data_IF_895086893720
#
_entry.id   IF_895086893720
#
_cell.length_a   1.000
_cell.length_b   1.000
_cell.length_c   1.000
_cell.angle_alpha   90.00
_cell.angle_beta   90.00
_cell.angle_gamma   90.00
#
_symmetry.space_group_name_H-M   'P 1'
#
loop_
_entity.id
_entity.type
_entity.pdbx_description
1 polymer ?
#
# COMPACT_ATOMS: atom_id res chain seq x y z
N UNK A 1 15.83 0.86 -12.90
CA UNK A 1 14.68 2.50 -13.20
C UNK A 1 13.03 1.64 -11.91
N UNK A 2 12.60 3.03 -11.21
CA UNK A 2 11.64 3.02 -10.40
C UNK A 2 10.24 3.52 -11.01
N UNK A 3 8.99 2.84 -11.08
CA UNK A 3 7.81 3.64 -11.41
C UNK A 3 6.72 3.80 -10.82
N UNK A 4 6.41 5.28 -10.36
CA UNK A 4 5.64 5.55 -9.72
C UNK A 4 3.89 5.10 -10.51
N UNK A 5 2.84 4.27 -10.10
CA UNK A 5 1.65 4.52 -10.91
C UNK A 5 0.40 5.25 -9.71
N UNK A 6 0.21 6.29 -9.50
CA UNK A 6 -0.53 6.88 -8.79
C UNK A 6 -2.43 6.78 -9.10
N UNK A 7 -3.31 6.90 -8.24
CA UNK A 7 -4.42 6.72 -8.44
C UNK A 7 -4.87 7.39 -9.93
N UNK A 8 -4.20 8.62 -10.50
CA UNK A 8 -4.69 9.32 -11.01
C UNK A 8 -3.75 10.14 -11.69
N UNK A 9 -3.13 10.18 -12.97
CA UNK A 9 -1.69 10.80 -14.07
C UNK A 9 -1.61 9.82 -14.62
N UNK A 10 -0.30 10.42 -14.98
CA UNK A 10 0.85 9.57 -15.65
C UNK A 10 1.16 9.06 -14.87
N UNK A 11 2.22 8.09 -15.49
CA UNK A 11 3.25 7.57 -14.43
C UNK A 11 4.11 8.31 -14.46
N UNK A 12 4.85 8.27 -12.91
CA UNK A 12 6.14 9.01 -12.56
C UNK A 12 7.37 7.91 -12.72
N UNK A 13 8.65 8.01 -13.83
CA UNK A 13 10.10 7.26 -13.76
C UNK A 13 10.50 8.24 -12.60
N UNK A 14 11.56 7.15 -11.92
CA UNK A 14 12.30 7.74 -10.72
C UNK A 14 11.83 9.18 -10.02
N UNK A 15 10.80 8.74 -9.35
CA UNK A 15 10.60 10.27 -8.23
C UNK A 15 11.77 10.60 -7.20
N UNK A 16 11.69 11.22 -6.55
CA UNK A 16 12.98 11.92 -6.24
C UNK A 16 11.99 11.86 -4.72
N UNK A 17 13.40 11.58 -3.57
CA UNK A 17 12.21 11.66 -2.62
C UNK A 17 11.41 12.73 -1.97
N UNK A 18 11.40 13.64 -2.44
CA UNK A 18 10.23 14.79 -2.17
C UNK A 18 9.17 15.07 -1.96
N UNK A 19 9.10 14.05 -3.78
CA UNK A 19 7.79 13.27 -4.57
C UNK A 19 7.59 12.41 -3.60
N UNK A 20 7.98 11.39 -3.51
CA UNK A 20 7.82 10.45 -2.50
C UNK A 20 6.89 10.36 -0.90
N UNK A 21 7.87 11.53 -0.95
CA UNK A 21 7.24 11.88 0.82
C UNK A 21 5.81 12.83 1.14
N UNK A 22 5.75 13.56 -0.58
CA UNK A 22 4.64 14.38 -0.41
C UNK A 22 3.55 13.63 -0.78
N UNK A 23 3.41 12.10 -1.31
CA UNK A 23 2.68 11.22 -1.36
C UNK A 23 2.30 10.29 0.27
N UNK A 24 2.94 10.11 0.61
CA UNK A 24 2.85 9.50 2.25
C UNK A 24 2.24 10.70 3.32
N UNK A 25 2.76 12.08 3.29
CA UNK A 25 2.54 12.48 4.00
C UNK A 25 1.71 13.80 4.01
N UNK A 26 1.82 14.50 2.58
CA UNK A 26 0.65 15.61 2.28
C UNK A 26 -0.57 15.54 1.91
N UNK A 27 -0.55 13.61 0.65
CA UNK A 27 -2.14 13.33 0.40
C UNK A 27 -2.99 12.93 1.15
N UNK A 28 -4.47 13.24 0.86
CA UNK A 28 -5.40 13.33 1.95
C UNK A 28 -6.54 11.98 1.34
N UNK A 29 -7.52 11.80 2.06
CA UNK A 29 -8.35 10.57 1.59
C UNK A 29 -8.81 10.74 0.31
N UNK A 30 -8.83 12.18 0.24
CA UNK A 30 -9.86 13.00 -1.38
C UNK A 30 -8.94 12.08 -2.40
N UNK A 31 -7.32 11.96 -2.41
CA UNK A 31 -6.31 11.52 -3.20
C UNK A 31 -6.46 10.37 -3.45
N UNK A 32 -6.42 9.17 -3.02
CA UNK A 32 -7.32 7.74 -2.81
C UNK A 32 -8.16 7.19 -3.28
N UNK A 33 -9.30 8.54 -3.40
CA UNK A 33 -10.88 7.83 -3.69
C UNK A 33 -10.82 8.53 -5.93
N UNK A 34 -9.50 8.59 -6.13
CA UNK A 34 -9.71 9.16 -7.23
C UNK A 34 -9.56 8.08 -8.40
N UNK A 35 -9.70 8.16 -9.28
CA UNK A 35 -9.63 7.22 -10.64
C UNK A 35 -9.18 5.76 -10.00
N UNK A 36 -8.04 4.99 -10.04
CA UNK A 36 -8.42 3.46 -9.94
C UNK A 36 -8.23 3.15 -8.28
N UNK A 37 -7.82 4.52 -7.53
CA UNK A 37 -8.16 4.49 -6.24
C UNK A 37 -6.95 4.01 -5.18
N UNK A 38 -5.93 3.38 -5.69
CA UNK A 38 -4.64 2.82 -5.49
C UNK A 38 -3.66 3.06 -5.98
N UNK A 39 -2.45 2.81 -5.79
CA UNK A 39 -0.96 3.37 -6.07
C UNK A 39 -0.30 2.34 -5.92
N UNK A 40 0.93 1.88 -6.87
CA UNK A 40 2.10 1.12 -6.83
C UNK A 40 3.41 1.89 -7.56
N UNK A 41 4.38 0.89 -6.88
CA UNK A 41 5.82 1.13 -7.13
C UNK A 41 6.18 -0.05 -7.83
N UNK A 42 6.89 0.11 -9.16
CA UNK A 42 7.62 -0.74 -9.61
C UNK A 42 8.58 -0.75 -10.06
N UNK A 43 9.85 -1.32 -9.85
CA UNK A 43 11.09 -1.31 -9.80
C UNK A 43 11.61 -2.09 -11.13
N UNK A 44 12.12 -1.71 -11.90
CA UNK A 44 12.78 -2.67 -13.51
C UNK A 44 13.70 -3.69 -12.82
N UNK A 45 13.64 -4.84 -13.70
CA UNK A 45 13.95 -6.45 -13.13
C UNK A 45 13.86 -6.79 -11.53
N UNK A 46 12.38 -6.48 -11.49
CA UNK A 46 12.28 -6.58 -9.79
C UNK A 46 10.54 -7.15 -10.52
N UNK A 47 10.32 -8.80 -9.80
CA UNK A 47 9.38 -9.39 -9.91
C UNK A 47 8.17 -8.86 -8.59
N UNK A 48 8.54 -8.42 -7.67
CA UNK A 48 7.39 -8.09 -6.52
C UNK A 48 7.27 -6.13 -7.40
N UNK A 49 5.79 -5.92 -6.96
CA UNK A 49 5.30 -4.19 -6.49
C UNK A 49 4.68 -3.95 -5.31
N UNK A 50 4.89 -3.10 -4.65
CA UNK A 50 3.99 -2.96 -3.75
C UNK A 50 2.90 -1.72 -4.26
N UNK A 51 1.74 -2.06 -3.81
CA UNK A 51 0.11 -1.56 -4.07
C UNK A 51 0.11 -0.78 -2.66
N UNK A 52 -0.47 0.12 -3.05
CA UNK A 52 -0.93 1.06 -1.44
C UNK A 52 -1.81 1.60 -1.63
N UNK A 53 -2.63 2.16 -1.16
CA UNK A 53 -3.64 4.02 -0.66
C UNK A 53 -4.09 3.88 0.76
N UNK A 54 -4.26 4.86 0.78
CA UNK A 54 -4.87 5.28 2.59
C UNK A 54 -6.06 5.86 2.63
N UNK A 55 -6.48 5.48 4.06
CA UNK A 55 -8.22 5.37 4.61
C UNK A 55 -7.93 5.79 5.95
N UNK A 56 -8.61 7.15 5.95
CA UNK A 56 -8.79 7.73 7.44
C UNK A 56 -9.79 7.49 7.85
N UNK A 57 -9.34 6.97 9.39
CA UNK A 57 -8.48 7.15 10.28
C UNK A 57 -7.01 6.09 10.46
N UNK A 58 -7.26 4.95 9.49
CA UNK A 58 -6.47 3.86 9.78
C UNK A 58 -4.93 3.45 9.10
N UNK A 59 -4.99 4.67 8.07
CA UNK A 59 -3.44 4.67 7.18
C UNK A 59 -3.32 4.37 6.00
N UNK A 60 -2.31 3.76 6.16
CA UNK A 60 -2.18 3.20 4.67
C UNK A 60 -2.32 1.57 4.63
N UNK A 61 -2.71 0.78 3.96
CA UNK A 61 -2.95 -0.34 3.04
C UNK A 61 -1.78 -0.99 2.11
N UNK A 62 -0.82 -1.79 2.46
CA UNK A 62 0.38 -2.00 1.50
C UNK A 62 0.47 -3.57 1.29
N UNK A 63 0.18 -3.82 -0.09
CA UNK A 63 -0.16 -5.21 -0.51
C UNK A 63 1.41 -5.81 -1.59
N UNK A 64 1.97 -6.48 -1.62
CA UNK A 64 2.72 -7.51 -2.16
C UNK A 64 2.12 -7.66 -3.39
N UNK A 65 2.35 -8.00 -4.65
CA UNK A 65 2.24 -8.61 -5.58
C UNK A 65 3.60 -9.09 -6.06
N UNK A 66 3.57 -10.26 -6.58
CA UNK A 66 2.19 -11.46 -6.96
C UNK A 66 1.42 -12.40 -5.71
N UNK A 67 2.39 -12.03 -4.33
CA UNK A 67 2.05 -12.51 -3.16
C UNK A 67 1.13 -12.40 -2.20
N UNK A 68 0.82 -11.13 -2.53
CA UNK A 68 -0.55 -10.72 -1.85
C UNK A 68 -0.28 -10.56 -0.34
N UNK A 69 1.23 -9.67 0.05
CA UNK A 69 1.43 -9.89 1.71
C UNK A 69 1.58 -8.74 1.35
N UNK A 70 0.94 -8.84 3.20
CA UNK A 70 0.81 -7.42 4.17
C UNK A 70 1.07 -7.50 5.16
N UNK A 71 1.19 -6.28 5.79
CA UNK A 71 1.75 -5.81 7.28
C UNK A 71 -0.17 -6.82 7.74
N UNK A 72 0.70 -6.98 9.04
CA UNK A 72 0.00 -7.99 10.41
C UNK A 72 0.76 -7.25 11.69
N UNK A 73 -0.90 -6.59 12.27
CA UNK A 73 -0.21 -5.97 13.70
C UNK A 73 -1.57 -6.75 14.43
N UNK A 74 -1.11 -7.83 15.21
CA UNK A 74 -1.96 -8.56 16.50
C UNK A 74 -2.18 -8.15 17.30
N UNK A 75 -1.65 -6.80 17.49
CA UNK A 75 -2.57 -5.83 18.45
C UNK A 75 -3.30 -4.86 18.11
N UNK A 76 -3.90 -4.98 16.74
CA UNK A 76 -4.99 -4.12 16.23
C UNK A 76 -6.46 -4.69 16.38
N UNK A 77 -7.52 -4.96 16.59
CA UNK A 77 -8.74 -5.59 16.48
C UNK A 77 -9.02 -5.77 14.70
N UNK A 78 -9.35 -7.02 14.81
CA UNK A 78 -9.31 -7.41 13.49
C UNK A 78 -11.26 -6.75 12.76
N UNK A 79 -11.15 -5.96 11.85
CA UNK A 79 -12.55 -5.12 11.20
C UNK A 79 -12.14 -5.26 9.97
N UNK A 80 -13.49 -5.03 9.08
CA UNK A 80 -13.21 -4.71 7.99
C UNK A 80 -13.50 -3.52 7.11
N UNK A 81 -12.84 -3.27 6.33
CA UNK A 81 -13.15 -1.47 5.93
C UNK A 81 -12.85 -1.96 4.12
N UNK A 82 -13.83 -1.14 3.68
CA UNK A 82 -13.99 -1.17 2.11
C UNK A 82 -13.05 -0.24 1.73
N UNK A 83 -12.77 -0.43 0.55
CA UNK A 83 -12.07 0.57 -0.68
C UNK A 83 -12.19 0.28 -1.65
N UNK A 84 -12.73 1.04 -2.39
CA UNK A 84 -12.63 1.34 -3.87
C UNK A 84 -11.78 1.33 -4.63
N UNK A 85 -10.88 -0.21 -5.74
CA UNK A 85 -10.27 -0.34 -6.10
C UNK A 85 -10.46 -0.39 -7.76
N UNK A 86 -10.16 0.58 -8.79
CA UNK A 86 -10.88 0.34 -9.87
C UNK A 86 -12.02 0.32 -9.70
N UNK A 87 -13.14 0.60 -8.96
CA UNK A 87 -14.51 0.59 -9.15
C UNK A 87 -15.21 -0.61 -8.25
N UNK A 88 -14.29 -1.16 -7.87
CA UNK A 88 -14.70 -2.45 -6.89
C UNK A 88 -14.42 -2.36 -5.63
N UNK A 89 -15.22 -2.44 -4.97
CA UNK A 89 -15.04 -2.52 -3.65
C UNK A 89 -13.89 -3.66 -3.15
N UNK A 90 -12.91 -3.45 -2.19
CA UNK A 90 -12.11 -4.34 -2.20
C UNK A 90 -12.46 -4.60 -0.64
N UNK A 91 -12.43 -5.74 0.46
CA UNK A 91 -12.38 -5.89 1.66
C UNK A 91 -10.84 -5.59 2.11
N UNK A 92 -10.65 -4.95 3.79
CA UNK A 92 -9.72 -4.96 3.83
C UNK A 92 -9.22 -4.97 5.56
N UNK A 93 -8.72 -5.96 5.95
CA UNK A 93 -8.45 -5.89 7.41
C UNK A 93 -7.93 -4.97 8.25
N UNK A 94 -8.31 -4.30 8.98
CA UNK A 94 -7.90 -2.95 9.64
C UNK A 94 -6.31 -3.70 10.23
N UNK A 95 -6.42 -4.41 10.46
CA UNK A 95 -4.57 -4.91 11.32
C UNK A 95 -3.82 -5.08 10.12
N UNK A 96 -3.84 -4.72 8.80
CA UNK A 96 -3.06 -4.74 8.15
C UNK A 96 -2.79 -3.21 7.34
N UNK A 97 -3.29 -1.96 8.16
CA UNK A 97 -2.97 -0.83 7.98
C UNK A 97 -1.95 -0.44 8.92
N UNK A 98 -0.86 0.36 8.08
CA UNK A 98 0.28 1.21 9.01
C UNK A 98 0.39 2.78 9.14
N UNK A 99 0.98 3.19 10.13
CA UNK A 99 0.96 4.47 9.95
C UNK A 99 1.71 4.91 8.39
N UNK A 100 1.57 6.73 8.40
CA UNK A 100 2.23 7.26 7.06
C UNK A 100 3.67 6.99 7.29
N UNK A 101 4.12 7.48 8.86
CA UNK A 101 5.23 6.88 8.53
C UNK A 101 6.17 5.55 8.36
N UNK A 102 5.27 4.33 8.74
CA UNK A 102 5.83 3.20 8.63
C UNK A 102 5.57 3.11 7.05
N UNK A 103 4.64 3.38 6.27
CA UNK A 103 4.42 3.55 5.25
C UNK A 103 5.63 3.87 4.19
N UNK A 104 6.11 4.94 4.66
CA UNK A 104 7.50 5.64 3.71
C UNK A 104 8.61 5.13 4.08
N UNK A 105 8.92 4.38 5.32
CA UNK A 105 9.72 3.48 5.62
C UNK A 105 9.67 2.39 4.61
N UNK A 106 8.87 1.76 4.55
CA UNK A 106 8.63 0.31 3.85
C UNK A 106 8.51 0.79 2.34
N UNK A 107 8.43 1.72 1.46
CA UNK A 107 8.60 1.76 0.07
C UNK A 107 10.41 2.43 0.09
N UNK A 108 10.53 3.14 1.11
CA UNK A 108 12.15 3.44 0.88
C UNK A 108 12.89 2.41 1.10
N UNK A 109 12.28 1.24 1.76
CA UNK A 109 13.26 -0.02 2.03
C UNK A 109 13.23 -0.63 1.07
N UNK A 110 12.10 -0.87 0.17
CA UNK A 110 12.13 -1.74 -1.16
C UNK A 110 12.89 -0.66 -2.36
N UNK A 111 12.74 0.28 -2.83
CA UNK A 111 13.13 0.87 -3.39
C UNK A 111 14.74 1.25 -3.32
N UNK A 112 15.33 0.50 -2.15
CA UNK A 112 16.67 0.61 -1.68
C UNK A 112 17.31 -0.73 -2.08
N UNK A 113 16.48 -1.38 -1.08
CA UNK A 113 17.08 -3.08 -1.34
C UNK A 113 16.34 -4.37 -2.71
N UNK A 114 15.14 -3.69 -3.52
CA UNK A 114 14.30 -4.54 -4.27
C UNK A 114 13.96 -5.56 -3.72
N UNK A 115 13.49 -5.30 -2.34
CA UNK A 115 12.66 -6.99 -1.51
C UNK A 115 11.85 -5.76 -0.78
N UNK A 116 10.69 -6.86 -0.11
CA UNK A 116 9.85 -6.61 1.12
C UNK A 116 11.19 -6.64 2.07
N UNK A 117 11.02 -5.49 3.08
CA UNK A 117 11.40 -5.22 4.26
C UNK A 117 11.36 -5.83 4.97
N UNK A 118 12.22 -6.76 5.94
CA UNK A 118 12.19 -7.38 7.12
C UNK A 118 11.51 -6.64 8.62
N UNK A 119 11.44 -5.53 8.59
CA UNK A 119 11.52 -5.16 9.61
C UNK A 119 9.90 -5.20 10.38
N UNK A 120 9.32 -5.75 9.50
CA UNK A 120 7.58 -5.49 9.92
C UNK A 120 7.27 -6.98 9.91
N UNK A 121 6.27 -7.44 10.21
CA UNK A 121 5.18 -8.66 9.64
C UNK A 121 4.54 -8.57 8.90
N UNK A 122 5.03 -9.37 8.13
CA UNK A 122 4.13 -10.20 6.80
C UNK A 122 3.75 -11.30 6.54
N UNK A 123 2.11 -10.93 6.31
CA UNK A 123 1.68 -12.07 6.29
C UNK A 123 0.81 -11.96 4.98
N UNK A 124 0.25 -13.46 4.64
CA UNK A 124 -0.37 -13.48 3.04
C UNK A 124 -1.74 -13.09 3.42
N UNK A 125 -2.70 -12.43 2.74
CA UNK A 125 -4.05 -11.59 3.18
C UNK A 125 -4.60 -12.34 3.32
N UNK A 126 -5.04 -14.03 2.22
CA UNK A 126 -6.26 -14.15 2.82
C UNK A 126 -5.83 -15.44 3.74
N UNK A 127 -4.86 -15.45 4.38
CA UNK A 127 -4.81 -16.00 5.89
C UNK A 127 -4.67 -15.24 7.48
N UNK A 128 -5.38 -14.28 7.03
CA UNK A 128 -5.66 -13.44 7.66
C UNK A 128 -7.76 -13.94 8.19
N UNK A 129 -7.76 -14.28 9.02
CA UNK A 129 -9.44 -14.56 9.03
C UNK A 129 -10.41 -13.00 9.19
N UNK A 130 -11.10 -12.72 8.37
CA UNK A 130 -11.62 -11.37 8.82
C UNK A 130 -13.15 -11.48 7.35
N UNK A 131 -14.24 -11.01 7.38
CA UNK A 131 -14.96 -10.76 6.21
C UNK A 131 -14.65 -10.16 5.14
N UNK A 132 -14.85 -11.22 3.95
CA UNK A 132 -14.25 -11.16 2.66
C UNK A 132 -15.23 -10.48 1.79
N UNK A 133 -16.63 -10.26 2.53
CA UNK A 133 -17.44 -9.82 1.67
C UNK A 133 -17.98 -10.90 1.06
N UNK A 134 -17.76 -12.43 1.25
CA UNK A 134 -18.20 -13.37 0.51
C UNK A 134 -19.62 -14.13 1.37
#
# INVERSE_FOLDING_TARGET
>A
MVIYNGPVGEPVENPNESFIKDIFFNKNDEYWKQGSGDSCFEIEGCNECLIFFYDEPYGFFIMSHPDYLVPFNKNIEVNTIEHLVGGEPMKIPTCSYVSRNEAYKIIKQFILTKKIPGFINWVELYDIEFDYGF
#
